data_IF_991708248159
#
_entry.id   IF_991708248159
#
_cell.length_a   1.000
_cell.length_b   1.000
_cell.length_c   1.000
_cell.angle_alpha   90.00
_cell.angle_beta   90.00
_cell.angle_gamma   90.00
#
_symmetry.space_group_name_H-M   'P 1'
#
loop_
_entity.id
_entity.type
_entity.pdbx_description
1 polymer ?
#
# COMPACT_ATOMS: atom_id res chain seq x y z
N UNK A 1 20.12 -4.89 -1.05
CA UNK A 1 18.74 -4.58 -0.66
C UNK A 1 18.08 -5.74 -1.37
N UNK A 2 16.92 -5.75 -0.71
CA UNK A 2 16.30 -6.75 -1.51
C UNK A 2 14.96 -6.28 -1.83
N UNK A 3 14.28 -6.46 -3.18
CA UNK A 3 12.31 -6.57 -3.49
C UNK A 3 11.79 -7.69 -3.60
N UNK A 4 10.80 -7.87 -2.23
CA UNK A 4 10.09 -9.10 -2.63
C UNK A 4 8.71 -9.28 -2.95
N UNK A 5 7.87 -7.91 -3.09
CA UNK A 5 6.67 -7.93 -3.55
C UNK A 5 6.38 -6.43 -3.66
N UNK A 6 5.65 -6.02 -5.20
CA UNK A 6 5.48 -4.82 -5.24
C UNK A 6 5.23 -3.97 -4.28
N UNK A 7 4.60 -4.19 -2.98
CA UNK A 7 3.89 -3.03 -1.85
C UNK A 7 5.02 -3.07 -0.97
N UNK A 8 6.32 -3.56 -0.91
CA UNK A 8 7.51 -4.19 -0.24
C UNK A 8 7.44 -2.44 0.67
N UNK A 9 7.32 -2.66 1.80
CA UNK A 9 7.61 -1.50 2.62
C UNK A 9 9.18 -1.38 2.98
N UNK A 10 9.56 0.24 3.20
CA UNK A 10 10.53 0.56 3.72
C UNK A 10 10.49 1.49 4.95
N UNK A 11 11.55 1.81 5.60
CA UNK A 11 11.40 3.09 6.78
C UNK A 11 12.20 4.45 6.15
N UNK A 12 11.50 5.01 5.88
CA UNK A 12 12.67 6.64 5.65
C UNK A 12 12.70 7.18 7.04
N UNK A 13 13.99 7.55 7.42
CA UNK A 13 14.34 8.52 8.73
C UNK A 13 14.18 9.93 7.97
N UNK A 14 13.49 10.82 8.79
CA UNK A 14 13.87 12.43 8.44
C UNK A 14 14.18 12.77 9.74
N UNK A 15 14.67 13.83 9.64
CA UNK A 15 15.26 15.09 10.57
C UNK A 15 14.84 14.62 12.00
N UNK A 16 15.04 14.76 13.07
CA UNK A 16 14.39 14.95 14.02
C UNK A 16 13.69 16.40 14.48
N UNK A 17 12.70 17.09 15.48
CA UNK A 17 12.40 18.08 15.53
C UNK A 17 13.36 19.13 15.88
N UNK A 18 14.73 19.29 16.54
CA UNK A 18 15.66 19.44 17.12
C UNK A 18 16.48 19.88 14.83
N UNK A 19 15.82 19.36 14.05
CA UNK A 19 16.55 19.59 12.69
C UNK A 19 17.93 18.29 12.88
N UNK A 20 18.39 18.13 13.58
CA UNK A 20 19.31 16.65 13.39
C UNK A 20 18.61 15.51 13.49
N UNK A 21 19.85 14.72 12.08
CA UNK A 21 19.76 13.26 11.60
C UNK A 21 20.80 12.30 12.11
N UNK A 22 20.42 11.84 13.21
CA UNK A 22 21.16 10.90 14.05
C UNK A 22 20.85 9.86 12.98
N UNK A 23 22.17 9.12 13.09
CA UNK A 23 22.10 8.24 11.98
C UNK A 23 21.95 6.97 12.45
N UNK A 24 21.04 5.63 12.22
CA UNK A 24 21.47 4.53 13.25
C UNK A 24 22.23 3.84 12.72
N UNK A 25 22.79 3.02 13.51
CA UNK A 25 23.98 1.63 12.77
C UNK A 25 23.07 0.85 11.95
N UNK A 26 24.27 -0.29 11.14
CA UNK A 26 23.74 -0.98 10.41
C UNK A 26 23.47 -2.08 11.49
N UNK A 27 22.35 -2.21 12.13
CA UNK A 27 22.17 -4.08 12.74
C UNK A 27 20.96 -4.48 13.19
N UNK A 28 20.93 -5.83 13.21
CA UNK A 28 19.81 -6.45 12.88
C UNK A 28 19.04 -6.41 14.00
N UNK A 29 19.41 -5.27 15.24
CA UNK A 29 18.32 -4.70 16.12
C UNK A 29 18.36 -3.62 16.27
N UNK A 30 18.39 -3.17 14.90
CA UNK A 30 17.63 -1.93 14.72
C UNK A 30 16.46 -0.64 15.32
N UNK A 31 15.71 -1.85 15.73
CA UNK A 31 14.52 -1.06 16.04
C UNK A 31 14.78 -1.12 17.81
N UNK A 32 15.17 -1.90 18.41
CA UNK A 32 15.73 -1.48 19.54
C UNK A 32 16.97 -0.04 19.46
N UNK A 33 17.87 -0.29 19.04
CA UNK A 33 18.56 0.68 18.78
C UNK A 33 17.48 2.24 18.64
N UNK A 34 16.99 2.13 17.75
CA UNK A 34 15.76 3.47 17.32
C UNK A 34 15.13 3.75 18.81
N UNK A 35 14.62 2.91 19.50
CA UNK A 35 13.77 3.34 20.68
C UNK A 35 14.87 3.63 21.38
N UNK A 36 15.49 3.27 21.48
CA UNK A 36 17.09 3.68 22.76
C UNK A 36 17.17 5.08 22.52
N UNK A 37 17.01 6.20 21.67
CA UNK A 37 17.24 7.05 21.27
C UNK A 37 15.83 7.99 22.17
N UNK A 38 16.67 8.89 22.71
CA UNK A 38 15.64 10.02 23.33
C UNK A 38 14.44 10.57 22.19
N UNK A 39 13.55 10.89 22.82
CA UNK A 39 12.08 11.14 22.24
C UNK A 39 12.68 12.55 21.18
N UNK A 40 12.99 13.30 21.84
CA UNK A 40 13.24 14.71 21.54
C UNK A 40 14.50 14.73 19.86
N UNK A 41 15.14 13.57 20.18
CA UNK A 41 16.24 12.74 19.29
C UNK A 41 15.92 12.18 17.80
N UNK A 42 15.12 11.71 18.52
CA UNK A 42 14.61 10.71 17.84
C UNK A 42 14.22 10.78 16.15
N UNK A 43 14.89 10.38 15.05
CA UNK A 43 14.69 10.32 13.93
C UNK A 43 13.11 10.20 13.36
N UNK A 44 12.53 11.10 12.51
CA UNK A 44 10.62 11.17 12.28
C UNK A 44 10.93 9.73 11.59
N UNK A 45 10.44 8.76 11.68
CA UNK A 45 10.55 7.44 10.65
C UNK A 45 8.76 7.65 10.09
N UNK A 46 8.96 7.42 9.13
CA UNK A 46 7.90 7.32 7.86
C UNK A 46 7.61 5.42 7.10
N UNK A 47 6.37 5.50 6.97
CA UNK A 47 6.85 3.67 6.21
C UNK A 47 6.17 4.71 4.72
N UNK A 48 6.87 3.61 3.90
CA UNK A 48 6.88 4.24 2.25
C UNK A 48 7.26 2.71 1.51
N UNK A 49 6.49 2.38 0.26
CA UNK A 49 6.87 1.73 -0.23
C UNK A 49 8.13 1.92 -1.53
N UNK A 50 8.87 0.73 -1.48
CA UNK A 50 9.88 0.79 -2.33
C UNK A 50 9.68 0.74 -3.85
N UNK A 51 9.08 1.22 -4.62
CA UNK A 51 9.05 1.76 -6.03
C UNK A 51 9.87 1.05 -6.86
N UNK A 52 10.67 1.17 -6.63
CA UNK A 52 11.77 0.29 -7.51
C UNK A 52 13.06 -0.21 -7.17
N UNK A 53 13.85 -1.01 -7.57
CA UNK A 53 15.10 -1.31 -6.74
C UNK A 53 16.25 -1.65 -8.52
N UNK A 54 17.04 -0.82 -8.61
CA UNK A 54 17.87 -1.15 -9.51
C UNK A 54 19.61 -1.62 -9.30
N UNK A 55 20.02 -2.46 -8.77
CA UNK A 55 20.65 -2.87 -7.70
C UNK A 55 22.04 -2.93 -9.04
N UNK A 56 22.06 -3.01 -9.87
CA UNK A 56 23.07 -2.34 -11.01
C UNK A 56 23.77 -1.14 -10.97
N UNK A 57 22.87 -0.47 -10.74
CA UNK A 57 22.95 1.22 -10.88
C UNK A 57 23.12 1.75 -9.11
N UNK A 58 22.53 0.57 -8.10
CA UNK A 58 22.58 1.28 -7.03
C UNK A 58 21.58 2.06 -6.33
N UNK A 59 20.43 2.08 -7.65
CA UNK A 59 19.33 3.11 -7.12
C UNK A 59 18.02 2.59 -6.76
N UNK A 60 17.49 3.19 -5.85
CA UNK A 60 16.00 2.85 -5.60
C UNK A 60 15.12 4.44 -6.04
N UNK A 61 13.67 3.98 -6.16
CA UNK A 61 12.54 4.90 -6.05
C UNK A 61 11.93 4.72 -4.85
N UNK A 62 11.52 6.00 -4.42
CA UNK A 62 10.30 6.28 -3.58
C UNK A 62 9.08 7.15 -4.35
N UNK A 63 8.04 6.91 -4.63
CA UNK A 63 6.79 7.79 -4.82
C UNK A 63 6.37 8.56 -3.48
N UNK A 64 6.68 10.21 -3.29
CA UNK A 64 6.21 10.73 -2.43
C UNK A 64 4.45 11.52 -2.86
N UNK A 65 3.55 11.09 -1.92
CA UNK A 65 2.46 12.14 -1.83
C UNK A 65 2.97 13.24 -1.27
N UNK A 66 2.15 14.59 -1.92
CA UNK A 66 2.24 15.71 -1.58
C UNK A 66 1.16 16.34 -0.67
N UNK A 67 1.03 16.92 0.57
CA UNK A 67 0.48 16.87 1.25
C UNK A 67 0.91 18.26 1.65
N UNK A 68 0.51 19.42 1.60
CA UNK A 68 1.39 20.71 2.06
C UNK A 68 2.69 20.21 2.94
N UNK A 69 3.09 21.46 3.62
CA UNK A 69 4.42 21.00 4.20
C UNK A 69 4.36 20.67 5.79
N UNK A 70 3.15 20.36 6.02
CA UNK A 70 2.96 19.88 7.72
C UNK A 70 3.57 18.82 8.14
N UNK A 71 3.66 17.73 7.74
CA UNK A 71 4.31 17.12 7.72
C UNK A 71 6.34 17.07 7.30
N UNK A 72 6.92 15.89 7.97
CA UNK A 72 7.94 15.85 7.95
C UNK A 72 8.72 15.29 6.60
N UNK A 73 7.72 14.22 6.14
CA UNK A 73 8.34 13.43 5.35
C UNK A 73 7.66 14.54 3.76
N UNK A 74 6.80 15.27 3.23
CA UNK A 74 5.91 15.81 2.64
C UNK A 74 6.97 17.55 2.53
N UNK A 75 7.78 17.99 3.60
CA UNK A 75 8.26 19.48 3.90
C UNK A 75 9.86 18.60 3.21
N UNK A 76 10.20 17.33 3.41
CA UNK A 76 11.29 17.03 2.74
C UNK A 76 11.49 16.98 1.34
N UNK A 77 10.26 16.20 0.56
CA UNK A 77 10.19 15.83 -0.75
C UNK A 77 9.67 17.58 -1.43
N UNK A 78 9.15 18.30 -0.63
CA UNK A 78 9.49 19.65 -1.51
C UNK A 78 10.25 20.22 -1.67
N UNK A 79 11.44 20.20 -0.56
CA UNK A 79 12.86 20.93 -0.02
C UNK A 79 13.56 19.92 -0.93
N UNK A 80 13.76 19.23 -1.31
CA UNK A 80 15.10 18.03 -1.71
C UNK A 80 15.62 18.49 -2.69
N UNK A 81 16.98 17.97 -2.89
CA UNK A 81 17.53 18.53 -4.06
C UNK A 81 18.71 17.77 -4.13
N UNK A 82 19.20 17.05 -5.46
CA UNK A 82 20.36 16.02 -5.82
C UNK A 82 21.37 16.48 -5.00
N UNK A 83 21.47 15.91 -4.08
CA UNK A 83 23.03 15.97 -3.05
C UNK A 83 22.24 15.45 -1.28
N UNK A 84 21.17 15.41 -0.90
CA UNK A 84 20.35 15.72 0.03
C UNK A 84 20.51 13.91 0.48
N UNK A 85 20.71 14.09 1.78
CA UNK A 85 20.72 12.68 2.52
C UNK A 85 19.83 12.05 2.94
N UNK A 86 19.33 11.46 3.25
CA UNK A 86 18.11 10.33 3.79
C UNK A 86 18.39 9.12 3.93
N UNK A 87 18.34 8.28 5.67
CA UNK A 87 18.70 6.38 6.00
C UNK A 87 16.96 6.35 5.70
N UNK A 88 17.48 5.02 5.56
CA UNK A 88 16.84 4.14 5.23
C UNK A 88 16.49 2.75 5.56
N UNK A 89 15.58 2.15 6.52
CA UNK A 89 15.83 0.87 7.26
C UNK A 89 15.28 0.31 6.12
N UNK A 90 15.68 -1.04 5.11
CA UNK A 90 15.27 -1.75 4.00
C UNK A 90 15.27 -3.20 4.32
N UNK A 91 14.81 -4.26 3.15
CA UNK A 91 15.62 -5.51 3.26
C UNK A 91 16.52 -5.56 3.05
N UNK A 92 17.10 -6.57 3.84
CA UNK A 92 18.69 -6.83 3.74
C UNK A 92 18.69 -7.80 2.52
N UNK A 93 19.67 -7.88 1.36
CA UNK A 93 19.57 -8.32 0.23
C UNK A 93 20.64 -9.55 1.09
N UNK A 94 21.10 -9.85 1.74
CA UNK A 94 22.14 -10.97 2.39
C UNK A 94 21.10 -11.91 3.67
N UNK A 95 20.12 -11.83 3.32
CA UNK A 95 19.03 -12.26 4.48
C UNK A 95 18.27 -13.42 3.55
N UNK A 96 18.58 -14.67 4.08
CA UNK A 96 17.71 -15.89 2.94
C UNK A 96 16.29 -16.16 3.42
N UNK A 97 15.79 -15.35 4.61
CA UNK A 97 14.65 -15.99 5.12
C UNK A 97 13.47 -14.38 4.45
N UNK A 98 12.06 -14.61 4.83
CA UNK A 98 11.64 -13.41 4.15
C UNK A 98 11.51 -12.45 5.08
N UNK A 99 12.09 -11.15 4.75
CA UNK A 99 12.07 -9.84 5.17
C UNK A 99 10.78 -9.77 5.91
N UNK A 100 9.59 -10.01 5.32
CA UNK A 100 8.29 -9.29 5.64
C UNK A 100 7.71 -7.74 5.03
N UNK A 101 6.80 -7.08 5.86
CA UNK A 101 6.38 -5.72 5.50
C UNK A 101 5.99 -5.72 3.58
N UNK A 102 5.27 -6.45 3.29
CA UNK A 102 4.49 -6.65 2.37
C UNK A 102 3.55 -7.64 2.27
N UNK A 103 2.03 -7.21 1.69
CA UNK A 103 1.13 -8.86 1.72
C UNK A 103 0.74 -8.73 0.66
N UNK A 104 1.24 -8.69 -0.72
CA UNK A 104 0.87 -8.93 -1.67
C UNK A 104 1.29 -9.98 -1.93
N UNK A 105 0.58 -11.30 -2.84
CA UNK A 105 1.31 -12.65 -2.93
C UNK A 105 -0.03 -13.28 -3.76
N UNK A 106 0.63 -12.88 -4.99
CA UNK A 106 -0.71 -13.22 -5.90
C UNK A 106 -0.41 -14.98 -6.00
N UNK A 107 -1.47 -15.14 -5.99
CA UNK A 107 -1.48 -17.09 -6.63
C UNK A 107 -1.05 -17.51 -8.00
N UNK A 108 -0.43 -18.58 -7.86
CA UNK A 108 0.37 -18.83 -9.56
C UNK A 108 -1.17 -18.55 -10.36
N UNK A 109 -2.22 -19.05 -9.87
CA UNK A 109 -3.61 -19.71 -10.21
C UNK A 109 -4.32 -18.72 -10.69
N UNK A 110 -3.85 -17.52 -10.12
CA UNK A 110 -4.74 -16.22 -9.94
C UNK A 110 -5.75 -15.83 -11.30
N UNK A 111 -7.03 -15.81 -11.38
CA UNK A 111 -7.83 -15.41 -13.24
C UNK A 111 -8.30 -14.26 -12.48
N UNK A 112 -8.54 -13.02 -11.28
CA UNK A 112 -9.07 -12.61 -11.01
C UNK A 112 -8.27 -11.69 -9.89
N UNK A 113 -8.31 -10.33 -10.12
CA UNK A 113 -7.79 -9.31 -8.82
C UNK A 113 -8.27 -8.51 -9.11
N UNK A 114 -8.60 -7.98 -7.10
CA UNK A 114 -9.23 -6.65 -7.15
C UNK A 114 -8.42 -5.85 -6.39
N UNK A 115 -7.99 -4.50 -6.91
CA UNK A 115 -6.80 -3.56 -6.41
C UNK A 115 -7.70 -1.94 -5.83
N UNK A 116 -8.03 -1.72 -4.54
CA UNK A 116 -8.34 -0.67 -4.08
C UNK A 116 -7.60 0.02 -3.30
N UNK A 117 -6.82 1.16 -4.15
CA UNK A 117 -5.83 2.64 -3.58
C UNK A 117 -6.47 3.70 -3.86
N UNK A 118 -5.66 4.21 -2.35
CA UNK A 118 -5.84 5.66 -2.55
C UNK A 118 -4.64 6.40 -2.81
N UNK A 119 -4.05 7.31 -3.37
CA UNK A 119 -2.50 8.21 -3.11
C UNK A 119 -1.79 7.59 -2.59
N UNK A 120 -1.51 7.13 -1.71
CA UNK A 120 -0.31 6.51 -0.75
C UNK A 120 -0.18 5.02 -1.00
N UNK A 121 -0.90 4.68 -1.43
CA UNK A 121 -1.32 2.81 -1.45
C UNK A 121 -0.65 2.97 -3.21
N UNK A 122 -0.79 3.88 -4.07
CA UNK A 122 -1.19 3.72 -5.61
C UNK A 122 0.52 3.86 -5.76
N UNK A 123 1.65 3.48 -5.42
CA UNK A 123 2.61 3.24 -5.59
C UNK A 123 3.07 1.62 -5.79
N UNK A 124 2.26 1.05 -4.51
CA UNK A 124 2.32 -0.26 -4.37
C UNK A 124 1.63 -0.73 -5.65
N UNK A 125 0.10 -0.22 -6.13
CA UNK A 125 -0.75 -0.89 -6.88
C UNK A 125 -0.24 -0.78 -8.15
N UNK A 126 0.62 0.05 -8.49
CA UNK A 126 0.76 0.47 -9.88
C UNK A 126 2.26 -0.50 -10.10
N UNK A 127 2.89 -0.74 -8.75
CA UNK A 127 4.13 -1.92 -9.18
C UNK A 127 3.31 -2.88 -9.31
N UNK A 128 2.23 -3.39 -8.66
CA UNK A 128 1.29 -4.73 -8.84
C UNK A 128 1.03 -5.09 -9.73
N UNK A 129 0.15 -4.28 -10.66
CA UNK A 129 -0.08 -3.92 -12.25
C UNK A 129 1.28 -4.63 -12.84
N UNK A 130 2.72 -3.59 -12.92
CA UNK A 130 3.71 -4.03 -13.77
C UNK A 130 4.27 -5.46 -13.06
N UNK A 131 4.07 -6.10 -12.39
CA UNK A 131 4.30 -7.44 -12.33
C UNK A 131 3.88 -8.21 -12.56
N UNK A 132 1.90 -7.85 -12.66
CA UNK A 132 0.93 -8.72 -13.43
C UNK A 132 1.42 -8.59 -15.13
N UNK A 133 1.42 -7.97 -15.66
CA UNK A 133 1.62 -7.52 -16.60
C UNK A 133 3.33 -8.29 -17.45
N UNK A 134 4.09 -8.74 -16.51
CA UNK A 134 4.89 -9.95 -16.44
C UNK A 134 4.39 -11.18 -16.43
N UNK A 135 3.21 -11.25 -16.39
CA UNK A 135 2.91 -12.85 -16.48
C UNK A 135 2.79 -13.50 -18.24
N UNK A 136 2.76 -14.41 -18.30
CA UNK A 136 2.39 -15.27 -19.35
C UNK A 136 0.89 -14.61 -20.15
N UNK A 137 0.10 -15.47 -18.90
CA UNK A 137 -1.52 -14.77 -18.80
C UNK A 137 -1.66 -14.27 -17.80
N UNK A 138 -1.64 -12.50 -17.61
CA UNK A 138 -2.48 -11.55 -17.44
C UNK A 138 -3.69 -11.64 -16.73
N UNK A 139 -3.91 -11.84 -15.32
CA UNK A 139 -5.24 -11.87 -14.67
C UNK A 139 -6.41 -10.89 -15.07
N UNK A 140 -7.80 -11.25 -15.13
CA UNK A 140 -8.69 -9.82 -15.36
C UNK A 140 -8.44 -8.98 -13.97
N UNK A 141 -8.12 -8.01 -13.90
CA UNK A 141 -8.33 -6.96 -12.66
C UNK A 141 -9.55 -5.80 -12.92
N UNK A 142 -9.86 -5.82 -11.81
CA UNK A 142 -10.52 -4.55 -11.59
C UNK A 142 -10.10 -3.56 -10.69
N UNK A 143 -9.59 -2.26 -10.53
CA UNK A 143 -8.94 -1.18 -9.97
C UNK A 143 -9.19 0.18 -9.64
N UNK A 144 -9.95 0.61 -8.44
CA UNK A 144 -10.24 1.33 -8.06
C UNK A 144 -8.94 2.60 -7.10
N UNK A 145 -8.78 3.58 -7.65
CA UNK A 145 -8.18 4.53 -7.60
C UNK A 145 -8.47 5.83 -7.31
N UNK A 146 -8.56 6.07 -5.65
CA UNK A 146 -8.31 7.73 -5.75
C UNK A 146 -7.32 8.21 -5.50
N UNK A 147 -7.39 9.18 -5.97
CA UNK A 147 -6.32 10.68 -5.92
C UNK A 147 -6.81 11.69 -5.87
N UNK A 148 -5.44 13.01 -5.47
CA UNK A 148 -6.19 13.81 -5.12
C UNK A 148 -6.75 15.14 -6.03
N UNK A 149 -6.00 15.51 -7.38
CA UNK A 149 -6.59 15.69 -8.12
C UNK A 149 -6.65 15.10 -9.83
N UNK A 150 -7.23 15.68 -10.65
CA UNK A 150 -7.16 14.68 -11.88
C UNK A 150 -6.34 14.33 -12.82
N UNK A 151 -5.18 15.58 -12.41
CA UNK A 151 -3.85 15.61 -13.23
C UNK A 151 -3.01 14.12 -12.41
N UNK A 152 -3.56 13.51 -11.32
CA UNK A 152 -2.68 12.48 -10.53
C UNK A 152 -3.25 11.24 -11.41
N UNK A 153 -4.19 11.21 -11.99
CA UNK A 153 -4.47 9.81 -13.29
C UNK A 153 -3.67 10.28 -13.85
N UNK A 154 -2.64 8.52 -13.85
CA UNK A 154 -2.12 8.30 -15.13
C UNK A 154 -1.95 7.52 -15.99
N UNK A 155 -1.44 7.35 -17.08
CA UNK A 155 -1.63 5.96 -18.25
C UNK A 155 -1.64 5.04 -17.76
N UNK A 156 -2.39 4.11 -17.91
CA UNK A 156 -2.86 2.36 -17.80
C UNK A 156 -3.05 1.96 -18.89
N UNK A 157 -2.74 2.58 -19.98
CA UNK A 157 -3.02 1.52 -21.67
C UNK A 157 -2.02 0.01 -21.75
N UNK A 158 -0.89 0.27 -20.89
CA UNK A 158 0.21 -1.17 -20.93
C UNK A 158 -0.46 -2.09 -20.44
N UNK A 159 -1.59 -1.43 -19.40
CA UNK A 159 -2.31 -2.91 -18.81
C UNK A 159 -3.29 -2.85 -19.16
N UNK A 160 -3.92 -3.63 -20.23
CA UNK A 160 -4.90 -4.25 -21.06
C UNK A 160 -6.09 -5.01 -20.32
N UNK A 161 -5.42 -5.71 -19.53
CA UNK A 161 -5.87 -6.77 -18.73
C UNK A 161 -6.60 -6.18 -17.11
N UNK A 162 -6.16 -4.85 -17.16
CA UNK A 162 -7.28 -4.03 -16.04
C UNK A 162 -8.00 -2.76 -16.31
N UNK A 163 -9.07 -3.34 -15.53
CA UNK A 163 -10.51 -2.13 -15.85
C UNK A 163 -10.05 -1.18 -14.57
N UNK A 164 -9.61 0.27 -15.04
CA UNK A 164 -8.78 1.09 -13.82
C UNK A 164 -10.23 1.94 -13.57
N UNK A 165 -10.77 2.33 -12.82
CA UNK A 165 -11.18 3.22 -12.34
C UNK A 165 -10.84 4.87 -11.77
N UNK A 166 -10.35 5.50 -12.01
CA UNK A 166 -9.86 6.88 -11.62
C UNK A 166 -10.80 7.52 -10.84
N UNK A 167 -10.67 8.10 -9.58
CA UNK A 167 -11.64 8.88 -8.70
C UNK A 167 -10.94 10.20 -8.08
N UNK A 168 -10.89 11.14 -9.10
CA UNK A 168 -9.88 12.41 -8.56
C UNK A 168 -11.08 13.41 -7.81
N UNK A 169 -10.64 13.81 -6.42
CA UNK A 169 -11.13 14.28 -5.20
C UNK A 169 -11.72 15.72 -5.77
N UNK A 170 -11.10 16.31 -7.07
CA UNK A 170 -11.20 17.94 -7.33
C UNK A 170 -12.21 17.97 -8.10
N UNK A 171 -12.90 16.96 -8.65
CA UNK A 171 -14.28 16.81 -9.29
C UNK A 171 -15.41 17.34 -8.38
N UNK A 172 -16.39 18.30 -8.66
CA UNK A 172 -17.29 18.42 -7.90
C UNK A 172 -17.48 18.32 -6.50
N UNK A 173 -16.29 19.55 -5.96
CA UNK A 173 -16.39 19.81 -4.86
C UNK A 173 -15.12 18.84 -3.98
N UNK A 174 -14.07 19.49 -3.36
CA UNK A 174 -13.11 18.41 -2.64
C UNK A 174 -13.89 17.89 -1.72
N UNK A 175 -13.94 16.38 -1.98
CA UNK A 175 -14.52 15.18 -1.74
C UNK A 175 -13.50 14.78 0.03
N UNK A 176 -13.82 14.55 0.85
CA UNK A 176 -13.80 13.80 2.04
C UNK A 176 -12.66 12.67 1.36
N UNK A 177 -11.24 11.95 2.06
CA UNK A 177 -10.68 11.21 1.53
C UNK A 177 -11.48 9.83 1.87
N UNK A 178 -11.69 8.79 0.71
CA UNK A 178 -12.11 7.46 0.97
C UNK A 178 -13.35 7.31 0.65
N UNK A 179 -13.54 8.91 0.61
CA UNK A 179 -15.72 8.89 -0.32
C UNK A 179 -16.34 8.41 -1.20
N UNK A 180 -15.36 8.73 -2.23
CA UNK A 180 -15.05 8.33 -3.50
C UNK A 180 -14.87 7.07 -3.95
N UNK A 181 -13.71 6.49 -3.41
CA UNK A 181 -13.35 5.17 -3.59
C UNK A 181 -14.30 4.21 -2.71
N UNK A 182 -15.04 4.18 -1.59
CA UNK A 182 -16.06 3.42 -0.86
C UNK A 182 -17.21 3.88 -1.79
N UNK A 183 -18.14 4.55 -2.61
CA UNK A 183 -18.99 5.15 -3.30
C UNK A 183 -18.48 3.89 -4.91
N UNK A 184 -17.45 4.36 -5.38
CA UNK A 184 -17.11 3.41 -6.72
C UNK A 184 -17.47 1.91 -6.29
N UNK A 185 -16.52 1.52 -5.43
CA UNK A 185 -16.05 -0.17 -4.77
C UNK A 185 -17.84 -0.20 -4.85
N UNK A 186 -18.96 0.20 -4.38
CA UNK A 186 -19.85 -0.02 -3.52
C UNK A 186 -21.40 -0.05 -4.95
N UNK A 187 -20.58 0.64 -6.12
CA UNK A 187 -21.55 0.82 -7.20
C UNK A 187 -21.31 -0.19 -8.39
N UNK A 188 -20.18 -1.01 -8.40
CA UNK A 188 -19.16 -1.40 -9.51
C UNK A 188 -18.45 -2.67 -9.30
N UNK A 189 -18.38 -3.09 -8.18
CA UNK A 189 -17.34 -3.42 -7.50
C UNK A 189 -17.92 -5.52 -8.38
N UNK A 190 -17.30 -5.82 -8.90
CA UNK A 190 -17.13 -7.78 -9.20
C UNK A 190 -16.55 -8.39 -8.46
N UNK A 191 -16.82 -9.13 -7.85
CA UNK A 191 -16.90 -10.20 -7.16
C UNK A 191 -17.39 -11.82 -7.86
N UNK A 192 -17.03 -12.47 -8.22
CA UNK A 192 -17.26 -13.66 -8.67
C UNK A 192 -17.79 -14.81 -7.67
N UNK A 193 -18.44 -15.37 -8.06
CA UNK A 193 -19.41 -16.37 -7.03
C UNK A 193 -18.06 -17.23 -6.32
N UNK A 194 -17.35 -17.61 -6.94
CA UNK A 194 -16.27 -18.60 -6.15
C UNK A 194 -15.41 -17.86 -5.36
N UNK A 195 -15.53 -16.72 -5.40
CA UNK A 195 -14.86 -15.71 -4.12
C UNK A 195 -15.80 -15.18 -3.22
N UNK A 196 -17.05 -15.79 -2.59
CA UNK A 196 -18.21 -15.82 -1.60
C UNK A 196 -18.38 -16.91 -0.92
N UNK A 197 -17.87 -16.56 0.34
CA UNK A 197 -18.85 -16.96 1.60
C UNK A 197 -19.53 -16.86 2.32
N UNK A 198 -20.99 -17.32 2.69
CA UNK A 198 -21.59 -16.70 3.44
C UNK A 198 -22.12 -17.22 4.55
N UNK A 199 -21.08 -17.74 5.40
CA UNK A 199 -20.66 -18.68 6.61
C UNK A 199 -19.95 -17.74 7.73
N UNK A 200 -19.26 -16.36 6.85
CA UNK A 200 -18.49 -15.71 7.94
C UNK A 200 -19.11 -14.54 8.60
N UNK A 201 -20.26 -13.98 8.42
CA UNK A 201 -20.79 -12.83 8.78
C UNK A 201 -21.24 -12.72 10.23
N UNK A 202 -21.24 -14.23 10.67
CA UNK A 202 -21.82 -14.30 12.00
C UNK A 202 -20.57 -14.33 12.93
N UNK A 203 -19.53 -14.72 12.82
CA UNK A 203 -18.14 -14.55 13.70
C UNK A 203 -17.49 -12.87 13.62
N UNK A 204 -18.17 -11.88 12.71
CA UNK A 204 -17.93 -10.34 13.32
C UNK A 204 -18.19 -9.69 13.97
N UNK A 205 -19.05 -9.88 14.83
CA UNK A 205 -19.33 -9.36 16.13
C UNK A 205 -18.85 -9.64 17.55
N UNK A 206 -17.59 -10.17 17.15
CA UNK A 206 -16.98 -10.74 18.55
C UNK A 206 -15.17 -10.36 17.69
N UNK A 207 -15.20 -9.64 16.57
CA UNK A 207 -13.39 -9.19 16.84
C UNK A 207 -13.57 -8.04 17.06
N UNK A 208 -12.84 -7.55 18.21
CA UNK A 208 -12.62 -6.27 18.67
C UNK A 208 -11.22 -5.59 17.76
N UNK A 209 -11.64 -4.36 17.74
CA UNK A 209 -11.60 -3.31 16.26
C UNK A 209 -9.47 -3.01 16.57
N UNK A 210 -9.02 -3.84 16.53
CA UNK A 210 -7.26 -3.36 17.07
C UNK A 210 -6.17 -4.93 15.89
N UNK A 211 -7.25 -5.70 15.10
CA UNK A 211 -5.77 -5.78 13.90
C UNK A 211 -6.42 -5.63 12.39
N UNK A 212 -6.25 -4.65 11.76
CA UNK A 212 -6.06 -3.85 10.57
C UNK A 212 -4.85 -4.61 9.47
N UNK A 213 -4.55 -5.78 10.30
CA UNK A 213 -3.70 -6.56 9.19
C UNK A 213 -3.84 -8.09 9.12
N UNK A 214 -4.66 -8.09 7.71
CA UNK A 214 -5.25 -9.73 7.80
C UNK A 214 -4.49 -10.01 5.95
N UNK A 215 -3.49 -11.09 6.47
CA UNK A 215 -2.80 -11.70 5.33
C UNK A 215 -3.73 -12.86 4.63
N UNK A 216 -4.58 -12.66 3.13
CA UNK A 216 -4.53 -13.99 2.67
C UNK A 216 -3.83 -15.18 2.44
N UNK A 217 -4.81 -16.35 2.39
CA UNK A 217 -3.64 -17.27 2.24
C UNK A 217 -4.23 -18.09 0.61
N UNK A 218 -5.13 -17.27 -0.26
CA UNK A 218 -4.84 -17.30 -1.69
C UNK A 218 -5.70 -18.95 -2.06
N UNK A 219 -7.03 -18.96 -1.69
CA UNK A 219 -7.64 -19.96 -1.61
C UNK A 219 -8.70 -19.66 -3.24
N UNK A 220 -8.18 -19.87 -4.53
CA UNK A 220 -9.29 -19.92 -5.18
C UNK A 220 -8.97 -19.16 -6.24
N UNK A 221 -9.49 -18.92 -7.80
CA UNK A 221 -9.07 -17.85 -8.65
C UNK A 221 -9.63 -16.48 -8.91
N UNK A 222 -9.54 -15.74 -7.41
CA UNK A 222 -9.54 -14.88 -6.76
C UNK A 222 -8.29 -14.47 -5.72
N UNK A 223 -8.11 -13.24 -6.40
CA UNK A 223 -7.40 -12.05 -5.04
C UNK A 223 -7.40 -10.55 -4.94
N UNK A 224 -7.47 -10.45 -3.74
CA UNK A 224 -7.65 -8.77 -3.82
C UNK A 224 -6.70 -8.07 -2.93
N UNK A 225 -6.73 -6.67 -2.94
CA UNK A 225 -5.13 -6.09 -2.16
C UNK A 225 -5.93 -4.59 -1.94
N UNK A 226 -6.21 -4.11 -0.15
CA UNK A 226 -6.94 -2.43 -0.24
C UNK A 226 -6.15 -2.04 0.67
N UNK A 227 -5.27 -0.69 0.05
CA UNK A 227 -4.82 -0.19 1.38
C UNK A 227 -5.46 1.32 0.96
N UNK A 228 -5.60 1.94 1.58
CA UNK A 228 -5.92 3.40 1.86
C UNK A 228 -6.39 3.88 3.49
N UNK A 229 -6.63 5.01 3.52
CA UNK A 229 -7.05 5.69 4.87
C UNK A 229 -7.73 4.72 5.55
N UNK A 230 -7.06 4.68 7.07
CA UNK A 230 -7.50 3.88 7.90
C UNK A 230 -9.80 3.64 8.04
N UNK A 231 -9.98 5.10 8.21
CA UNK A 231 -11.91 4.75 8.37
C UNK A 231 -12.01 4.05 6.86
N UNK A 232 -11.42 4.39 5.78
CA UNK A 232 -11.95 4.13 4.53
C UNK A 232 -11.63 2.59 4.49
N UNK A 233 -10.61 1.83 4.63
CA UNK A 233 -10.24 0.59 5.02
C UNK A 233 -11.50 -0.18 5.72
N UNK A 234 -11.72 0.55 6.88
CA UNK A 234 -13.00 -0.23 7.79
C UNK A 234 -14.15 0.12 6.79
N UNK A 235 -14.48 0.76 6.36
CA UNK A 235 -15.67 0.75 5.15
C UNK A 235 -15.64 -0.21 4.48
N UNK A 236 -14.35 -0.17 3.71
CA UNK A 236 -14.33 -1.43 2.56
C UNK A 236 -14.33 -2.42 2.96
N UNK A 237 -13.71 -3.07 4.40
CA UNK A 237 -13.60 -4.42 4.86
C UNK A 237 -15.39 -4.39 5.18
N UNK A 238 -15.95 -3.50 6.03
CA UNK A 238 -17.23 -3.60 6.40
C UNK A 238 -18.25 -4.05 5.17
N UNK A 239 -17.81 -3.42 3.95
CA UNK A 239 -18.69 -3.59 2.79
C UNK A 239 -18.75 -4.83 1.56
N UNK A 240 -17.22 -4.93 1.83
CA UNK A 240 -16.83 -6.18 1.11
C UNK A 240 -16.96 -7.70 1.80
N UNK A 241 -16.37 -7.89 3.22
CA UNK A 241 -16.39 -8.90 3.72
C UNK A 241 -18.44 -9.06 4.18
N UNK A 242 -18.95 -8.26 5.12
CA UNK A 242 -20.24 -7.73 5.57
C UNK A 242 -21.17 -8.00 4.63
N UNK A 243 -21.23 -7.21 3.58
CA UNK A 243 -22.05 -6.85 2.63
C UNK A 243 -21.83 -7.95 1.25
N UNK A 244 -20.67 -8.15 0.92
CA UNK A 244 -20.84 -8.94 -0.34
C UNK A 244 -20.10 -9.94 -0.47
N UNK A 245 -20.33 -10.66 1.19
CA UNK A 245 -19.78 -11.93 1.49
C UNK A 245 -18.13 -12.42 0.82
N UNK A 246 -17.53 -12.04 0.83
CA UNK A 246 -16.03 -11.73 0.28
C UNK A 246 -15.42 -12.68 1.28
N UNK A 247 -14.97 -13.94 0.81
CA UNK A 247 -14.04 -15.15 1.49
C UNK A 247 -12.59 -13.85 2.00
N UNK A 248 -12.83 -13.84 3.05
CA UNK A 248 -11.25 -13.12 3.59
C UNK A 248 -10.46 -13.67 3.41
N UNK A 249 -9.93 -15.06 3.09
CA UNK A 249 -8.78 -15.70 3.00
C UNK A 249 -8.49 -15.47 1.91
N UNK A 250 -9.27 -14.44 0.74
CA UNK A 250 -8.88 -13.97 -0.88
C UNK A 250 -8.34 -12.28 -0.74
N UNK A 251 -8.39 -11.78 0.62
CA UNK A 251 -8.09 -10.30 0.69
C UNK A 251 -7.12 -9.81 1.63
N UNK A 252 -6.61 -8.94 1.37
CA UNK A 252 -5.95 -8.23 2.35
C UNK A 252 -6.28 -6.93 2.31
N UNK A 253 -6.45 -6.37 3.74
CA UNK A 253 -6.80 -5.13 4.10
C UNK A 253 -5.70 -4.20 4.84
N UNK A 254 -5.39 -3.07 4.33
CA UNK A 254 -4.48 -2.55 4.93
C UNK A 254 -4.54 -1.05 5.46
N UNK A 255 -3.93 -0.20 6.85
CA UNK A 255 -4.28 0.85 6.81
C UNK A 255 -3.07 1.85 6.40
N UNK A 256 -2.68 2.45 5.66
CA UNK A 256 -1.82 2.93 5.39
C UNK A 256 -1.50 4.63 6.43
N UNK A 257 -2.67 4.80 6.30
CA UNK A 257 -2.45 6.09 7.18
C UNK A 257 -3.82 6.44 7.91
N UNK A 258 -3.82 7.56 9.09
CA UNK A 258 -4.83 7.76 9.78
C UNK A 258 -5.63 9.45 10.00
#
# INVERSE_FOLDING_TARGET
MKLEAPDQRIKLLFAAEDGQTLRLENSDDWYRHYMAIPKAQRPVMRTYTLRALRCDCNEMDVEFVLHGVNGPASRWALQSTPGDTLQVVAPNADFDGDSGGYEWVAPPQMQQGLLIADETALPAAMGILEQLAQWANPPRVQAFFEVPVAGDCISVAQFPFAEVFWLPRDVGQQQLHGTLLVEAVRQRVDIPPSARTAAQSLAENSLGGDLLWERAQGAGGFYAWVAAESSTVKALRRYLIGECDLDRSTVNFMAYWC
#
